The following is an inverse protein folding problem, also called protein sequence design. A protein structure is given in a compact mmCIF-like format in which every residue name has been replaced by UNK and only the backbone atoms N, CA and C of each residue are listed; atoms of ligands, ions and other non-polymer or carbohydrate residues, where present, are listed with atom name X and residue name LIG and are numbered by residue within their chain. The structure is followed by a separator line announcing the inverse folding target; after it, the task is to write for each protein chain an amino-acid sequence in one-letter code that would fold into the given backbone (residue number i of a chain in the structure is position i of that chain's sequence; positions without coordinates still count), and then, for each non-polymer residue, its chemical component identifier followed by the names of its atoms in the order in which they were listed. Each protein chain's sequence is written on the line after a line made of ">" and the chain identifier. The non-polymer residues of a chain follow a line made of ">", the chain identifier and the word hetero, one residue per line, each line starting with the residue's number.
data_IF_558091232743
#
_entry.id   IF_558091232743
#
_cell.length_a   1.000
_cell.length_b   1.000
_cell.length_c   1.000
_cell.angle_alpha   90.00
_cell.angle_beta   90.00
_cell.angle_gamma   90.00
#
_symmetry.space_group_name_H-M   'P 1'
#
loop_
_entity.id
_entity.type
_entity.pdbx_description
1 polymer ?
#
# COMPACT_ATOMS: atom_id res chain seq x y z
N UNK A 1 -32.41 -51.01 8.25
CA UNK A 1 -31.96 -49.57 8.49
C UNK A 1 -30.69 -49.23 8.74
N UNK A 2 -30.18 -49.51 7.25
CA UNK A 2 -28.57 -48.83 7.47
C UNK A 2 -28.29 -47.20 7.72
N UNK A 3 -27.98 -46.59 8.56
CA UNK A 3 -27.56 -45.42 8.95
C UNK A 3 -26.12 -45.02 8.13
N UNK A 4 -26.35 -44.10 7.34
CA UNK A 4 -25.19 -43.57 6.72
C UNK A 4 -24.50 -42.22 7.61
N UNK A 5 -23.38 -42.29 8.31
CA UNK A 5 -22.35 -41.48 8.90
C UNK A 5 -21.72 -40.75 8.49
N UNK A 6 -22.34 -39.81 7.76
CA UNK A 6 -21.27 -38.58 7.19
C UNK A 6 -20.25 -38.05 7.99
N UNK A 7 -19.14 -38.54 7.92
CA UNK A 7 -18.01 -37.93 9.01
C UNK A 7 -17.78 -36.50 7.73
N UNK A 8 -18.10 -35.47 8.08
CA UNK A 8 -17.64 -34.40 7.51
C UNK A 8 -16.14 -34.24 8.23
N UNK A 9 -15.32 -34.28 7.56
CA UNK A 9 -13.70 -33.66 7.96
C UNK A 9 -13.33 -32.61 7.12
N UNK A 10 -13.65 -31.88 8.61
CA UNK A 10 -13.18 -30.66 7.75
C UNK A 10 -11.83 -30.52 7.87
N UNK A 11 -10.63 -30.54 7.07
CA UNK A 11 -9.23 -30.56 6.60
C UNK A 11 -9.03 -29.55 7.28
N UNK A 12 -8.73 -28.66 8.13
CA UNK A 12 -8.12 -27.74 8.48
C UNK A 12 -6.42 -27.66 8.18
N UNK A 13 -6.63 -27.05 6.02
CA UNK A 13 -5.41 -26.78 5.55
C UNK A 13 -4.39 -26.04 6.50
N UNK A 14 -4.13 -26.14 7.18
CA UNK A 14 -2.64 -25.42 7.74
C UNK A 14 -1.74 -24.55 6.94
N UNK A 15 -2.37 -23.45 6.25
CA UNK A 15 -1.21 -22.76 4.92
C UNK A 15 0.27 -22.83 6.00
N UNK A 16 1.08 -23.49 5.53
CA UNK A 16 2.83 -22.79 5.27
C UNK A 16 2.71 -21.68 5.10
N UNK A 17 2.66 -20.69 6.28
CA UNK A 17 3.12 -19.40 6.01
C UNK A 17 4.68 -19.45 5.77
N UNK A 18 5.23 -19.80 4.41
CA UNK A 18 6.65 -19.40 4.26
C UNK A 18 7.15 -18.05 3.83
N UNK A 19 7.64 -17.82 4.88
CA UNK A 19 8.54 -16.26 5.12
C UNK A 19 9.33 -16.34 3.72
N UNK A 20 8.83 -15.23 2.33
CA UNK A 20 9.59 -14.88 1.57
C UNK A 20 10.93 -14.58 2.07
N UNK A 21 12.00 -14.72 1.56
CA UNK A 21 13.50 -14.07 1.84
C UNK A 21 13.89 -13.18 0.59
N UNK A 22 13.60 -11.95 0.29
CA UNK A 22 13.77 -11.05 -0.42
C UNK A 22 15.37 -10.36 -0.32
N UNK A 23 16.47 -11.62 0.31
CA UNK A 23 17.64 -10.50 0.85
C UNK A 23 18.65 -11.54 -0.17
N UNK A 24 19.73 -10.90 -0.98
CA UNK A 24 20.62 -10.68 -2.36
C UNK A 24 19.57 -11.23 -3.18
N UNK A 25 18.06 -10.52 -3.33
CA UNK A 25 17.60 -11.33 -4.39
C UNK A 25 17.84 -10.00 -5.76
N UNK A 26 17.87 -10.85 -7.03
CA UNK A 26 18.10 -9.90 -8.21
C UNK A 26 17.55 -8.86 -8.47
N UNK A 27 15.76 -8.59 -8.15
CA UNK A 27 14.99 -7.84 -8.67
C UNK A 27 15.15 -6.28 -7.55
N UNK A 28 16.27 -6.89 -6.86
CA UNK A 28 16.72 -5.40 -6.07
C UNK A 28 18.73 -5.58 -5.73
N UNK A 29 18.63 -6.06 -7.29
CA UNK A 29 20.30 -5.84 -8.03
C UNK A 29 21.21 -6.34 -6.97
N UNK A 30 20.46 -7.61 -6.24
CA UNK A 30 21.38 -9.12 -6.07
C UNK A 30 22.17 -8.25 -4.51
N UNK A 31 21.33 -7.49 -4.07
CA UNK A 31 21.80 -6.64 -2.50
C UNK A 31 20.50 -6.41 -1.73
N UNK A 32 21.33 -6.45 -0.52
CA UNK A 32 20.23 -6.68 0.64
C UNK A 32 19.18 -4.77 0.72
N UNK A 33 19.03 -4.38 -0.07
CA UNK A 33 18.61 -3.26 0.02
C UNK A 33 17.16 -3.52 -0.08
N UNK A 34 16.01 -4.79 -0.59
CA UNK A 34 15.25 -4.95 -0.43
C UNK A 34 14.58 -4.43 1.23
N UNK A 35 13.44 -3.43 1.84
CA UNK A 35 12.96 -3.91 2.94
C UNK A 35 13.25 -4.13 4.08
N UNK A 36 12.59 -5.78 4.03
CA UNK A 36 12.53 -6.57 4.68
C UNK A 36 13.68 -7.13 5.15
N UNK A 37 14.86 -6.48 4.40
CA UNK A 37 16.65 -7.26 4.37
C UNK A 37 17.23 -6.26 5.17
N UNK A 38 16.83 -4.42 4.81
CA UNK A 38 16.96 -3.44 5.65
C UNK A 38 16.79 -3.22 6.97
N UNK A 39 15.64 -3.70 7.55
CA UNK A 39 14.61 -3.32 8.64
C UNK A 39 14.10 -4.55 9.22
N UNK A 40 14.17 -4.86 10.40
CA UNK A 40 13.82 -5.87 11.29
C UNK A 40 12.27 -5.21 11.98
N UNK A 41 11.33 -6.34 12.35
CA UNK A 41 10.46 -5.70 12.75
C UNK A 41 10.12 -5.00 13.43
N UNK A 42 8.71 -4.39 13.60
CA UNK A 42 9.00 -3.13 14.38
C UNK A 42 9.16 -1.59 14.39
N UNK A 43 9.13 -0.55 15.34
CA UNK A 43 9.70 0.57 14.84
C UNK A 43 11.07 1.02 15.26
N UNK A 44 11.48 1.64 14.20
CA UNK A 44 12.91 1.94 14.42
C UNK A 44 12.84 2.62 15.39
N UNK A 45 14.12 2.41 15.90
CA UNK A 45 15.14 3.74 16.98
C UNK A 45 14.27 5.49 17.07
N UNK A 46 14.46 5.60 15.67
CA UNK A 46 14.01 7.11 15.45
C UNK A 46 12.70 7.51 15.54
N UNK A 47 11.75 6.60 15.93
CA UNK A 47 10.76 6.50 16.21
C UNK A 47 10.28 7.07 17.65
N UNK A 48 10.22 8.38 18.12
CA UNK A 48 9.65 8.69 19.28
C UNK A 48 8.39 9.09 18.83
N UNK A 49 8.20 8.79 20.65
CA UNK A 49 6.46 8.83 20.91
C UNK A 49 5.60 7.55 19.74
N UNK A 50 6.37 6.75 19.44
CA UNK A 50 5.54 5.56 18.29
C UNK A 50 3.93 5.05 19.32
N UNK A 51 3.01 5.07 18.43
CA UNK A 51 1.77 4.37 18.83
C UNK A 51 2.01 4.03 17.54
N UNK A 52 1.36 2.81 17.91
CA UNK A 52 0.90 1.34 16.64
C UNK A 52 -0.09 1.97 15.69
N UNK A 53 0.52 2.15 14.84
CA UNK A 53 -0.54 2.38 13.59
C UNK A 53 -1.19 1.16 12.46
N UNK A 54 -0.88 0.03 12.77
CA UNK A 54 -1.43 -1.15 12.03
C UNK A 54 -2.40 -0.73 11.47
N UNK A 55 -3.12 -0.76 10.09
CA UNK A 55 -4.16 -0.39 9.48
C UNK A 55 -5.65 -1.71 9.94
N UNK A 56 -6.47 -1.51 10.79
CA UNK A 56 -7.66 -2.46 10.77
C UNK A 56 -8.30 -2.90 9.75
N UNK A 57 -9.23 -3.68 9.64
CA UNK A 57 -10.26 -4.55 8.21
C UNK A 57 -10.80 -3.09 7.65
N UNK A 58 -11.53 -2.42 8.58
CA UNK A 58 -12.70 -1.13 8.13
C UNK A 58 -11.51 0.03 7.59
N UNK A 59 -10.24 0.18 8.38
CA UNK A 59 -9.14 1.35 7.65
C UNK A 59 -8.55 0.92 6.04
N UNK A 60 -8.55 -0.72 6.16
CA UNK A 60 -7.85 -0.84 4.72
C UNK A 60 -9.45 -0.90 3.88
N UNK A 61 -10.56 -1.29 4.07
CA UNK A 61 -11.82 -1.22 3.14
C UNK A 61 -12.02 0.56 2.59
N UNK A 62 -11.70 1.43 3.48
CA UNK A 62 -12.08 2.75 3.49
C UNK A 62 -10.98 3.12 2.58
N UNK A 63 -9.89 2.72 2.90
CA UNK A 63 -8.52 3.64 2.50
C UNK A 63 -8.86 2.88 0.44
N UNK A 64 -9.26 1.64 0.34
CA UNK A 64 -9.17 1.38 -0.74
C UNK A 64 -10.46 1.78 -1.52
N UNK A 65 -11.50 1.53 -1.03
CA UNK A 65 -12.35 2.60 -1.44
C UNK A 65 -12.27 4.23 -2.37
N UNK A 66 -11.74 4.77 -1.09
CA UNK A 66 -11.38 6.49 -1.62
C UNK A 66 -10.42 6.32 -2.61
N UNK A 67 -9.62 4.86 -2.94
CA UNK A 67 -8.88 5.46 -4.06
C UNK A 67 -9.39 4.94 -5.69
N UNK A 68 -10.15 3.89 -5.50
CA UNK A 68 -11.18 3.41 -6.27
C UNK A 68 -12.02 4.52 -6.71
N UNK A 69 -12.96 5.17 -5.73
CA UNK A 69 -13.13 6.52 -5.99
C UNK A 69 -13.12 7.18 -6.90
N UNK A 70 -11.53 8.20 -6.12
CA UNK A 70 -11.02 9.23 -7.26
C UNK A 70 -10.32 8.58 -8.66
N UNK A 71 -10.23 7.09 -8.86
CA UNK A 71 -9.94 6.59 -10.14
C UNK A 71 -10.94 6.77 -10.63
N UNK A 72 -12.28 6.06 -10.36
CA UNK A 72 -13.23 6.34 -11.23
C UNK A 72 -13.84 7.75 -11.30
N UNK A 73 -13.63 8.49 -10.72
CA UNK A 73 -14.43 10.02 -11.06
C UNK A 73 -13.41 10.71 -12.18
N UNK A 74 -11.73 10.25 -12.10
CA UNK A 74 -10.95 10.13 -14.11
C UNK A 74 -11.50 9.68 -14.64
N UNK A 75 -11.66 8.17 -14.60
CA UNK A 75 -11.93 7.32 -15.51
C UNK A 75 -13.18 8.10 -16.40
N UNK A 76 -14.16 8.46 -15.73
CA UNK A 76 -15.11 9.09 -15.76
C UNK A 76 -15.25 10.70 -16.60
N UNK A 77 -14.07 10.88 -16.75
CA UNK A 77 -13.76 12.74 -17.50
C UNK A 77 -14.21 13.83 -16.19
N UNK A 78 -14.30 13.08 -15.11
CA UNK A 78 -14.84 14.25 -14.31
C UNK A 78 -13.28 14.99 -13.51
N UNK A 79 -12.23 14.56 -13.69
CA UNK A 79 -10.99 15.49 -13.75
C UNK A 79 -10.41 16.86 -14.71
N UNK A 80 -10.76 17.98 -14.31
CA UNK A 80 -10.19 18.87 -14.97
C UNK A 80 -9.00 18.87 -15.64
N UNK A 81 -8.23 19.28 -16.77
CA UNK A 81 -7.41 19.32 -17.60
C UNK A 81 -6.81 17.75 -17.70
N UNK A 82 -7.61 16.75 -17.72
CA UNK A 82 -7.34 15.45 -17.78
C UNK A 82 -8.40 14.76 -18.86
N UNK A 83 -7.60 13.53 -19.49
CA UNK A 83 -8.93 13.14 -20.48
C UNK A 83 -9.47 11.51 -19.51
N UNK A 84 -10.83 11.39 -20.04
CA UNK A 84 -11.04 10.24 -19.33
C UNK A 84 -10.19 8.73 -19.73
N UNK A 85 -10.85 7.71 -19.22
CA UNK A 85 -9.99 6.68 -18.97
C UNK A 85 -10.43 5.62 -19.59
N UNK A 86 -10.34 5.08 -20.70
CA UNK A 86 -10.69 3.99 -20.89
C UNK A 86 -10.68 2.67 -20.56
N UNK A 87 -9.50 2.14 -19.56
CA UNK A 87 -8.92 0.71 -19.50
C UNK A 87 -8.53 1.30 -17.77
N UNK A 88 -9.20 2.08 -16.93
CA UNK A 88 -8.77 2.14 -15.60
C UNK A 88 -9.56 1.46 -14.59
N UNK A 89 -8.59 0.21 -14.26
CA UNK A 89 -8.96 -0.62 -13.41
C UNK A 89 -9.36 -0.70 -11.98
N UNK A 90 -10.25 -1.30 -11.30
CA UNK A 90 -10.65 -1.27 -9.95
C UNK A 90 -9.35 -2.05 -8.77
N UNK A 91 -8.35 -1.48 -8.46
CA UNK A 91 -7.93 -1.84 -7.11
C UNK A 91 -8.16 -2.83 -6.31
N UNK A 92 -7.49 -3.75 -6.01
CA UNK A 92 -7.79 -5.11 -4.65
C UNK A 92 -6.55 -4.84 -3.63
N UNK A 93 -7.19 -4.98 -2.46
CA UNK A 93 -5.95 -4.95 -1.67
C UNK A 93 -5.20 -6.34 -1.72
N UNK A 94 -3.80 -5.81 -1.41
CA UNK A 94 -2.54 -7.09 -1.33
C UNK A 94 -2.20 -7.17 -0.46
N UNK A 95 -2.27 -8.04 0.57
CA UNK A 95 -1.27 -8.07 2.04
C UNK A 95 -0.15 -8.15 1.82
N UNK A 96 0.54 -8.31 0.75
CA UNK A 96 1.74 -8.99 1.14
C UNK A 96 2.50 -7.02 1.08
N UNK A 97 1.91 -6.59 -0.09
CA UNK A 97 2.31 -5.04 -0.32
C UNK A 97 1.97 -3.96 1.10
N UNK A 98 0.91 -4.39 1.98
CA UNK A 98 0.70 -4.00 2.83
C UNK A 98 1.58 -3.87 3.70
N UNK A 99 1.76 -5.68 3.99
CA UNK A 99 3.05 -6.03 5.23
C UNK A 99 4.25 -5.02 5.14
N UNK A 100 5.29 -4.74 3.40
CA UNK A 100 5.97 -4.21 3.31
C UNK A 100 5.28 -2.60 3.27
N UNK A 101 4.99 -1.83 3.21
CA UNK A 101 4.23 -0.55 3.40
C UNK A 101 4.68 -0.59 4.81
N UNK A 102 4.12 -1.32 6.20
CA UNK A 102 4.16 -0.95 7.03
C UNK A 102 5.52 -1.01 7.50
N UNK A 103 6.54 -2.20 7.31
CA UNK A 103 7.77 -2.02 7.64
C UNK A 103 8.41 -1.28 6.74
N UNK A 104 8.24 -0.41 6.01
CA UNK A 104 8.64 0.75 5.52
C UNK A 104 8.15 2.30 6.73
N UNK A 105 6.55 2.38 6.71
CA UNK A 105 6.30 3.10 7.89
C UNK A 105 6.56 3.26 9.06
N UNK A 106 7.24 2.19 9.56
CA UNK A 106 7.90 1.66 10.85
C UNK A 106 9.38 2.51 10.93
N UNK A 107 10.03 2.66 9.96
CA UNK A 107 11.05 3.44 10.02
C UNK A 107 10.94 5.12 10.08
N UNK A 108 9.77 5.45 10.59
CA UNK A 108 9.35 7.12 11.17
C UNK A 108 10.27 7.77 10.37
N UNK A 109 10.81 7.63 8.67
CA UNK A 109 10.90 8.95 8.24
C UNK A 109 10.27 10.35 8.33
N UNK A 110 11.56 11.52 8.79
CA UNK A 110 11.06 12.69 9.00
C UNK A 110 10.18 13.00 7.67
N UNK A 111 8.87 13.68 7.80
CA UNK A 111 8.44 14.14 6.38
C UNK A 111 9.69 15.15 5.47
N UNK A 112 9.89 15.14 4.41
CA UNK A 112 10.92 16.10 3.80
C UNK A 112 9.92 16.85 2.83
N UNK A 113 10.76 17.72 1.93
CA UNK A 113 10.02 18.47 0.96
C UNK A 113 9.92 17.31 -0.29
N UNK A 114 10.62 16.79 -0.53
CA UNK A 114 10.53 15.02 -1.66
C UNK A 114 10.10 14.02 -0.54
N UNK A 115 9.12 13.36 -0.19
CA UNK A 115 8.67 12.19 0.09
C UNK A 115 9.66 11.19 0.14
N UNK A 116 10.56 10.56 1.32
CA UNK A 116 11.66 9.55 1.18
C UNK A 116 10.58 8.10 1.19
N UNK A 117 11.81 7.48 -0.25
CA UNK A 117 10.80 6.34 -0.46
C UNK A 117 11.84 5.02 -0.36
N UNK A 118 11.88 3.84 0.37
CA UNK A 118 12.70 2.77 0.51
C UNK A 118 13.31 2.43 -0.79
N UNK A 119 14.36 1.57 -0.52
CA UNK A 119 15.54 0.91 -1.84
C UNK A 119 14.65 0.48 -2.88
N UNK A 120 14.36 -0.34 -2.09
CA UNK A 120 13.21 -1.77 -2.56
C UNK A 120 12.47 -2.20 -1.99
N UNK A 121 11.17 -2.53 -2.62
CA UNK A 121 10.03 -3.52 -2.31
C UNK A 121 9.25 -4.03 -3.39
N UNK A 122 10.34 -4.53 -4.54
CA UNK A 122 9.58 -4.95 -5.24
C UNK A 122 9.31 -6.85 -5.18
N UNK A 123 8.15 -7.32 -5.29
CA UNK A 123 8.16 -8.37 -5.26
C UNK A 123 7.90 -9.19 -6.28
N UNK A 124 8.74 -10.08 -6.18
CA UNK A 124 8.80 -11.42 -7.28
C UNK A 124 9.65 -11.14 -8.24
N UNK A 125 9.22 -11.05 -9.86
CA UNK A 125 9.28 -9.95 -10.78
C UNK A 125 8.60 -9.30 -11.15
N UNK A 126 7.78 -8.85 -9.90
CA UNK A 126 7.10 -7.34 -10.04
C UNK A 126 8.16 -5.72 -9.98
N UNK A 127 7.67 -5.06 -10.33
CA UNK A 127 8.00 -3.30 -9.69
C UNK A 127 6.82 -2.79 -8.99
N UNK A 128 7.41 -2.62 -8.37
CA UNK A 128 6.26 -1.99 -7.48
C UNK A 128 6.10 -0.26 -6.71
N UNK A 129 5.51 0.64 -7.29
CA UNK A 129 5.15 1.71 -6.91
C UNK A 129 5.01 1.61 -5.54
N UNK A 130 5.33 3.20 -4.86
CA UNK A 130 4.94 3.62 -4.02
C UNK A 130 4.55 5.48 -3.31
N UNK A 131 3.40 5.58 -2.50
CA UNK A 131 3.28 7.11 -2.15
C UNK A 131 3.15 6.58 -0.90
N UNK A 132 4.11 8.03 -0.22
CA UNK A 132 3.89 8.38 1.26
C UNK A 132 3.04 9.66 1.48
N UNK A 133 2.80 9.76 2.49
CA UNK A 133 1.69 10.72 3.19
C UNK A 133 2.35 11.21 4.37
N UNK A 134 2.80 12.01 5.13
CA UNK A 134 2.71 12.65 6.49
C UNK A 134 2.15 14.05 6.71
N UNK A 135 1.70 13.93 7.90
CA UNK A 135 1.09 14.87 8.51
C UNK A 135 1.88 15.60 10.12
N UNK A 136 2.17 16.81 10.20
CA UNK A 136 2.49 17.23 11.03
C UNK A 136 2.17 17.86 12.08
N UNK A 137 2.13 17.79 13.20
CA UNK A 137 1.08 18.28 14.24
C UNK A 137 0.10 17.95 14.72
N UNK A 138 -0.78 18.74 15.64
CA UNK A 138 -2.00 18.05 15.75
C UNK A 138 -3.06 17.63 15.12
N UNK A 139 -3.75 16.61 14.87
CA UNK A 139 -4.75 16.12 13.89
C UNK A 139 -5.85 15.65 14.54
N UNK A 140 -6.14 16.00 14.97
CA UNK A 140 -7.58 15.54 16.41
C UNK A 140 -9.14 14.58 15.33
N UNK A 141 -9.07 13.84 15.02
CA UNK A 141 -10.01 13.08 14.37
C UNK A 141 -9.52 12.75 12.85
N UNK A 142 -8.63 12.70 12.30
CA UNK A 142 -7.73 12.33 11.21
C UNK A 142 -8.07 10.64 10.76
N UNK A 143 -8.19 10.90 9.72
CA UNK A 143 -8.78 9.38 9.22
C UNK A 143 -7.76 9.10 7.82
N UNK A 144 -7.21 8.01 8.07
CA UNK A 144 -5.81 7.26 6.95
C UNK A 144 -5.92 7.67 5.78
N UNK A 145 -7.82 7.24 5.91
CA UNK A 145 -7.88 7.15 3.90
C UNK A 145 -7.86 8.96 3.48
N UNK A 146 -8.26 9.78 4.36
CA UNK A 146 -8.34 11.04 3.98
C UNK A 146 -6.79 11.76 3.19
N UNK A 147 -4.95 10.71 3.27
CA UNK A 147 -4.19 10.88 3.50
C UNK A 147 -4.08 10.94 1.41
N UNK A 148 -5.11 9.87 1.27
CA UNK A 148 -5.26 9.88 -0.49
C UNK A 148 -5.32 11.14 -0.91
N UNK A 149 -6.24 12.05 -0.68
CA UNK A 149 -6.53 13.08 -1.12
C UNK A 149 -5.36 14.26 -0.86
N UNK A 150 -4.13 14.00 -0.51
CA UNK A 150 -3.29 14.73 -0.35
C UNK A 150 -1.69 14.36 -1.50
N UNK A 151 -2.44 12.93 -2.04
CA UNK A 151 -1.74 12.41 -3.39
C UNK A 151 -2.55 13.33 -4.41
N UNK A 152 -4.33 13.33 -4.48
CA UNK A 152 -5.02 13.46 -5.17
C UNK A 152 -5.29 15.12 -5.68
N UNK A 153 -4.12 15.77 -4.74
CA UNK A 153 -4.45 17.43 -5.07
C UNK A 153 -3.50 17.95 -5.85
N UNK A 154 -2.31 17.10 -6.19
CA UNK A 154 -1.56 17.15 -6.87
C UNK A 154 -1.94 17.31 -8.14
N UNK A 155 -3.09 16.75 -8.77
CA UNK A 155 -3.40 17.07 -10.18
C UNK A 155 -3.70 18.52 -10.88
N UNK A 156 -3.78 19.15 -9.70
CA UNK A 156 -4.38 20.53 -9.44
C UNK A 156 -2.94 21.28 -10.01
N UNK A 157 -1.72 20.76 -9.80
CA UNK A 157 -0.50 21.15 -10.16
C UNK A 157 -0.19 20.54 -11.30
N UNK A 158 -0.48 19.59 -12.25
CA UNK A 158 -0.04 19.20 -13.11
C UNK A 158 -0.57 19.78 -14.69
N UNK A 159 0.64 20.45 -14.90
CA UNK A 159 0.21 21.62 -15.82
C UNK A 159 0.34 20.92 -17.48
N UNK A 160 0.77 19.77 -17.57
CA UNK A 160 0.60 18.80 -18.88
C UNK A 160 -0.36 18.86 -19.48
N UNK A 161 -0.61 18.86 -20.55
CA UNK A 161 -1.91 18.42 -20.91
C UNK A 161 -2.00 16.94 -21.79
N UNK A 162 -2.97 16.29 -20.78
CA UNK A 162 -2.64 14.69 -21.20
C UNK A 162 -3.83 14.69 -22.42
N UNK A 163 -3.60 13.95 -23.28
CA UNK A 163 -4.54 13.73 -24.54
C UNK A 163 -5.00 12.39 -24.64
N UNK A 164 -4.56 11.35 -23.95
CA UNK A 164 -4.66 10.20 -23.35
C UNK A 164 -3.38 9.76 -22.31
N UNK A 165 -4.01 8.29 -21.19
CA UNK A 165 -3.32 7.48 -20.81
C UNK A 165 -3.01 6.66 -21.51
N UNK A 166 -1.10 6.22 -21.45
CA UNK A 166 -0.71 4.90 -22.14
C UNK A 166 -1.29 3.42 -20.86
#
# INVERSE_FOLDING_TARGET
>A
MFGVVVVLSCVLALAATGSVNYCGAKMCGGKDTHTFCQYPEGPSPKCVGYVEAKLNVQEKARLLDRLNNRRNVVAMGGMRGFPSAGNMLKLRWVEELAREAQRWADQCRPPQQVEEHDTCRNLYSLTVGQCVASVVGESPGLRVESMVDIWYIQSKLYKGNMTFYV
#
